data_IF_647250590692
#
_entry.id   IF_647250590692
#
_cell.length_a   1.000
_cell.length_b   1.000
_cell.length_c   1.000
_cell.angle_alpha   90.00
_cell.angle_beta   90.00
_cell.angle_gamma   90.00
#
_symmetry.space_group_name_H-M   'P 1'
#
loop_
_entity.id
_entity.type
_entity.pdbx_description
1 polymer ?
#
# COMPACT_ATOMS: atom_id res chain seq x y z
N UNK A 1 43.34 -23.13 6.33
CA UNK A 1 41.35 -23.24 6.29
C UNK A 1 41.38 -22.25 7.57
N UNK A 2 41.98 -22.14 8.70
CA UNK A 2 41.10 -21.56 9.66
C UNK A 2 41.56 -20.42 9.97
N UNK A 3 42.64 -19.65 9.23
CA UNK A 3 42.34 -18.16 9.39
C UNK A 3 41.43 -17.32 8.40
N UNK A 4 40.04 -17.97 7.45
CA UNK A 4 39.65 -17.30 7.22
C UNK A 4 38.03 -17.86 7.88
N UNK A 5 37.86 -18.25 8.81
CA UNK A 5 36.36 -18.57 9.67
C UNK A 5 36.16 -17.05 10.93
N UNK A 6 34.66 -16.72 10.06
CA UNK A 6 34.02 -15.87 10.95
C UNK A 6 32.78 -16.18 11.27
N UNK A 7 32.16 -16.08 12.62
CA UNK A 7 31.02 -16.36 13.12
C UNK A 7 30.44 -14.71 13.02
N UNK A 8 28.99 -15.10 12.71
CA UNK A 8 28.16 -13.83 13.13
C UNK A 8 26.80 -14.49 13.66
N UNK A 9 26.86 -13.59 14.62
CA UNK A 9 25.38 -13.89 15.81
C UNK A 9 24.81 -12.68 15.38
N UNK A 10 23.59 -12.99 15.29
CA UNK A 10 22.62 -11.43 14.95
C UNK A 10 20.98 -12.13 15.71
N UNK A 11 20.37 -11.12 16.76
CA UNK A 11 19.00 -11.19 16.93
C UNK A 11 18.10 -9.95 16.40
N UNK A 12 17.24 -11.04 15.99
CA UNK A 12 16.01 -10.11 15.92
C UNK A 12 14.33 -10.01 16.81
N UNK A 13 13.90 -9.75 16.50
CA UNK A 13 12.22 -9.92 17.05
C UNK A 13 11.50 -10.49 15.93
N UNK A 14 11.52 -11.72 16.21
CA UNK A 14 10.20 -12.48 15.42
C UNK A 14 9.07 -12.04 14.99
N UNK A 15 8.65 -11.30 15.61
CA UNK A 15 7.19 -10.78 15.78
C UNK A 15 7.44 -9.49 15.15
N UNK A 16 7.42 -8.65 15.54
CA UNK A 16 8.00 -7.28 15.50
C UNK A 16 8.61 -7.21 14.37
N UNK A 17 10.30 -7.53 14.33
CA UNK A 17 10.82 -7.30 13.04
C UNK A 17 9.65 -8.14 11.45
N UNK A 18 9.16 -9.03 12.10
CA UNK A 18 8.74 -9.72 11.01
C UNK A 18 7.67 -8.67 9.81
N UNK A 19 6.64 -8.35 11.20
CA UNK A 19 5.45 -7.17 11.27
C UNK A 19 5.71 -6.39 10.10
N UNK A 20 7.00 -5.37 10.60
CA UNK A 20 7.68 -3.78 10.33
C UNK A 20 7.60 -4.64 8.54
N UNK A 21 8.46 -6.07 8.26
CA UNK A 21 9.22 -5.92 6.82
C UNK A 21 7.76 -6.62 6.17
N UNK A 22 6.51 -7.20 6.56
CA UNK A 22 5.38 -7.06 6.10
C UNK A 22 5.16 -5.69 5.56
N UNK A 23 4.81 -4.76 6.37
CA UNK A 23 4.50 -3.51 6.18
C UNK A 23 5.13 -2.58 5.26
N UNK A 24 6.58 -2.90 5.05
CA UNK A 24 7.48 -2.49 4.13
C UNK A 24 6.95 -2.78 2.90
N UNK A 25 6.87 -4.22 3.11
CA UNK A 25 6.31 -4.65 1.01
C UNK A 25 5.27 -4.56 1.07
N UNK A 26 4.13 -4.13 1.72
CA UNK A 26 2.93 -3.52 1.08
C UNK A 26 3.19 -2.49 0.28
N UNK A 27 3.69 -1.64 1.04
CA UNK A 27 4.19 -0.22 0.52
C UNK A 27 5.17 -0.29 -0.84
N UNK A 28 6.10 -1.36 -0.57
CA UNK A 28 6.36 -1.76 -1.80
C UNK A 28 5.54 -1.95 -3.15
N UNK A 29 4.86 -3.05 -2.95
CA UNK A 29 4.44 -3.50 -3.95
C UNK A 29 2.74 -2.57 -4.17
N UNK A 30 2.13 -1.65 -3.17
CA UNK A 30 1.77 -0.25 -3.70
C UNK A 30 2.30 0.85 -4.79
N UNK A 31 3.66 0.97 -4.44
CA UNK A 31 4.76 1.83 -5.38
C UNK A 31 4.91 1.34 -6.87
N UNK A 32 4.57 0.28 -6.97
CA UNK A 32 5.30 -1.02 -8.17
C UNK A 32 4.13 -0.85 -8.88
N UNK A 33 2.64 -1.02 -8.09
CA UNK A 33 1.77 -1.76 -9.07
C UNK A 33 1.02 -1.30 -10.39
N UNK A 34 1.10 -2.40 -11.10
CA UNK A 34 0.99 -2.15 -12.48
C UNK A 34 -0.34 -1.74 -12.70
N UNK A 35 -0.77 0.00 -13.66
CA UNK A 35 -2.16 0.05 -13.08
C UNK A 35 -2.68 1.13 -12.32
N UNK A 36 -1.69 1.53 -11.46
CA UNK A 36 -1.47 3.02 -10.99
C UNK A 36 -1.67 4.29 -11.82
N UNK A 37 -2.20 4.04 -12.94
CA UNK A 37 -2.32 5.34 -13.81
C UNK A 37 -3.94 5.96 -13.14
N UNK A 38 -3.27 7.29 -12.80
CA UNK A 38 -4.39 8.49 -12.00
C UNK A 38 -5.25 8.31 -11.23
N UNK A 39 -5.37 9.42 -10.75
CA UNK A 39 -5.66 9.80 -9.01
C UNK A 39 -7.47 9.53 -9.49
N UNK A 40 -7.79 8.06 -9.74
CA UNK A 40 -9.48 7.60 -9.74
C UNK A 40 -9.04 7.93 -7.91
N UNK A 41 -9.81 8.35 -7.28
CA UNK A 41 -10.07 8.69 -5.53
C UNK A 41 -10.76 7.62 -5.71
N UNK A 42 -9.95 6.74 -4.12
CA UNK A 42 -10.11 5.29 -3.85
C UNK A 42 -11.80 5.19 -4.19
N UNK A 43 -12.91 5.99 -3.84
CA UNK A 43 -14.03 5.53 -4.00
C UNK A 43 -14.41 5.82 -5.46
N UNK A 44 -14.66 4.67 -6.39
CA UNK A 44 -15.56 4.71 -7.28
C UNK A 44 -16.43 5.30 -7.52
N UNK A 45 -17.37 5.65 -6.46
CA UNK A 45 -18.61 6.73 -6.41
C UNK A 45 -18.03 8.03 -7.10
N UNK A 46 -16.57 8.77 -6.48
CA UNK A 46 -16.58 10.00 -6.64
C UNK A 46 -16.01 9.99 -7.99
N UNK A 47 -15.02 9.19 -8.82
CA UNK A 47 -14.74 9.12 -9.68
C UNK A 47 -15.92 8.92 -10.70
N UNK A 48 -17.15 7.95 -10.25
CA UNK A 48 -17.84 8.38 -11.28
C UNK A 48 -18.63 9.67 -11.55
N UNK A 49 -18.87 10.64 -10.25
CA UNK A 49 -19.62 11.60 -10.03
C UNK A 49 -18.97 12.58 -10.65
N UNK A 50 -17.33 12.45 -11.16
CA UNK A 50 -16.78 13.59 -11.83
C UNK A 50 -17.23 13.95 -13.06
N UNK A 51 -17.41 12.64 -13.71
CA UNK A 51 -17.61 12.52 -15.27
C UNK A 51 -19.03 12.84 -15.36
N UNK A 52 -20.18 12.45 -14.64
CA UNK A 52 -21.57 12.27 -14.08
C UNK A 52 -22.14 13.18 -13.50
N UNK A 53 -22.36 14.25 -12.97
CA UNK A 53 -22.53 15.35 -11.68
C UNK A 53 -24.23 14.85 -11.77
N UNK A 54 -25.03 15.01 -12.55
CA UNK A 54 -26.48 15.08 -12.81
C UNK A 54 -26.75 13.80 -12.53
N UNK A 55 -26.12 12.70 -12.12
CA UNK A 55 -26.25 11.40 -11.83
C UNK A 55 -27.51 11.73 -10.47
N UNK A 56 -28.48 10.87 -10.34
CA UNK A 56 -29.32 10.91 -8.51
C UNK A 56 -28.53 10.21 -7.30
N UNK A 57 -27.25 9.39 -7.84
CA UNK A 57 -26.39 8.66 -7.06
C UNK A 57 -24.93 10.25 -6.38
N UNK A 58 -24.88 11.35 -7.33
CA UNK A 58 -24.16 11.80 -6.91
C UNK A 58 -24.94 13.39 -6.10
N UNK A 59 -26.05 13.15 -5.70
CA UNK A 59 -26.51 15.01 -5.21
C UNK A 59 -26.34 14.15 -3.68
N UNK A 60 -25.81 15.44 -3.55
CA UNK A 60 -25.56 15.38 -1.72
C UNK A 60 -26.71 16.19 -1.32
N UNK A 61 -27.45 15.27 -0.33
CA UNK A 61 -28.41 15.50 0.24
C UNK A 61 -27.99 16.61 1.73
N UNK A 62 -27.92 18.02 1.50
CA UNK A 62 -28.17 17.93 3.04
C UNK A 62 -28.84 17.72 4.00
N UNK A 63 -28.49 17.52 5.35
CA UNK A 63 -29.49 17.04 6.37
C UNK A 63 -30.41 18.31 6.89
#
# INVERSE_FOLDING_TARGET
>A
MEDDMVKVVAWYDNEWGYSQRVDDLAHLVASKWPGMLAAVSGDPLEDFCKTNPADEECKVYEA
#
